data_IF_720334882534
#
_entry.id   IF_720334882534
#
_cell.length_a   1.000
_cell.length_b   1.000
_cell.length_c   1.000
_cell.angle_alpha   90.00
_cell.angle_beta   90.00
_cell.angle_gamma   90.00
#
_symmetry.space_group_name_H-M   'P 1'
#
loop_
_entity.id
_entity.type
_entity.pdbx_description
1 polymer ?
#
# COMPACT_ATOMS: atom_id res chain seq x y z
N UNK A 1 -8.91 4.82 4.87
CA UNK A 1 -8.77 3.09 5.20
C UNK A 1 -7.43 3.11 4.80
N UNK A 2 -6.63 3.15 5.53
CA UNK A 2 -5.17 2.88 5.75
C UNK A 2 -5.06 1.11 5.10
N UNK A 3 -4.10 0.70 4.26
CA UNK A 3 -3.53 -0.26 4.14
C UNK A 3 -2.34 -0.55 5.01
N UNK A 4 -1.47 -1.84 5.59
CA UNK A 4 -0.37 -1.56 5.91
C UNK A 4 0.31 -2.99 5.43
N UNK A 5 1.32 -3.14 5.25
CA UNK A 5 2.51 -4.25 4.96
C UNK A 5 3.26 -4.80 5.60
N UNK A 6 3.28 -6.04 5.98
CA UNK A 6 4.61 -7.00 6.54
C UNK A 6 5.83 -7.00 6.09
N UNK A 7 6.91 -6.89 5.72
CA UNK A 7 8.15 -7.91 5.03
C UNK A 7 8.72 -8.52 5.67
N UNK A 8 9.15 -9.43 5.76
CA UNK A 8 10.48 -9.99 5.78
C UNK A 8 11.31 -10.41 4.68
N UNK A 9 12.81 -10.20 4.96
CA UNK A 9 13.59 -11.02 3.75
C UNK A 9 13.68 -12.02 3.74
N UNK A 10 12.93 -13.05 2.61
CA UNK A 10 13.44 -14.31 2.75
C UNK A 10 14.32 -14.41 2.01
N UNK A 11 15.48 -14.67 2.36
CA UNK A 11 16.68 -15.39 1.68
C UNK A 11 16.22 -16.76 0.89
N UNK A 12 15.52 -17.34 0.23
CA UNK A 12 14.99 -18.29 -0.19
C UNK A 12 16.38 -19.44 -1.44
N UNK A 13 16.90 -20.67 -0.70
CA UNK A 13 17.79 -21.03 -0.99
C UNK A 13 16.83 -21.88 -1.82
N UNK A 14 16.85 -21.42 -2.74
CA UNK A 14 15.93 -22.52 -3.94
C UNK A 14 17.05 -23.59 -4.64
N UNK A 15 16.75 -24.82 -4.14
CA UNK A 15 17.13 -25.88 -5.16
C UNK A 15 16.00 -26.05 -5.98
N UNK A 16 16.82 -26.43 -7.67
CA UNK A 16 16.22 -26.84 -8.64
C UNK A 16 15.55 -27.92 -9.32
N UNK A 17 13.46 -27.66 -8.26
CA UNK A 17 12.94 -29.08 -8.98
C UNK A 17 12.02 -28.49 -10.20
N UNK A 18 12.01 -29.43 -11.08
CA UNK A 18 11.89 -29.07 -12.85
C UNK A 18 10.59 -29.20 -12.70
N UNK A 19 9.95 -27.99 -12.97
CA UNK A 19 8.49 -28.08 -14.02
C UNK A 19 8.58 -27.87 -15.31
N UNK A 20 8.67 -28.62 -16.31
CA UNK A 20 8.65 -28.24 -17.66
C UNK A 20 7.20 -27.30 -17.95
N UNK A 21 7.43 -26.30 -18.63
CA UNK A 21 6.44 -25.76 -19.15
C UNK A 21 6.70 -25.72 -20.80
N UNK A 22 5.90 -26.27 -21.60
CA UNK A 22 5.65 -26.47 -22.98
C UNK A 22 6.98 -25.86 -24.16
N UNK A 23 7.62 -26.20 -24.69
CA UNK A 23 7.79 -25.29 -26.23
C UNK A 23 7.40 -25.06 -26.62
N UNK A 24 7.14 -24.37 -27.73
CA UNK A 24 6.57 -23.99 -28.53
C UNK A 24 7.65 -23.36 -29.84
N UNK A 25 8.66 -23.91 -30.44
CA UNK A 25 9.22 -23.61 -31.73
C UNK A 25 8.56 -22.15 -32.42
N UNK A 26 9.59 -21.56 -32.86
CA UNK A 26 9.09 -20.24 -33.74
C UNK A 26 9.26 -20.27 -34.77
N UNK A 27 8.05 -20.31 -35.44
CA UNK A 27 7.68 -20.65 -36.77
C UNK A 27 8.08 -19.06 -37.56
N UNK A 28 9.52 -18.69 -38.44
CA UNK A 28 9.32 -17.52 -38.88
C UNK A 28 8.41 -17.40 -40.23
N UNK A 29 8.44 -16.04 -40.29
CA UNK A 29 7.87 -15.60 -41.65
C UNK A 29 8.32 -13.82 -41.76
N UNK A 30 9.06 -13.72 -42.47
CA UNK A 30 9.18 -12.50 -43.22
C UNK A 30 8.34 -11.66 -43.84
N UNK A 31 7.92 -10.66 -43.76
CA UNK A 31 7.61 -10.18 -45.08
C UNK A 31 7.92 -8.49 -44.79
N UNK A 32 8.77 -8.13 -45.83
CA UNK A 32 9.30 -6.68 -46.11
C UNK A 32 7.87 -5.30 -46.47
N UNK A 33 8.08 -4.33 -45.69
CA UNK A 33 7.34 -2.95 -46.99
C UNK A 33 7.60 -1.85 -45.96
N UNK A 34 7.55 -0.33 -46.34
CA UNK A 34 7.41 0.36 -45.08
C UNK A 34 6.05 1.09 -45.32
N UNK A 35 5.08 1.95 -44.54
CA UNK A 35 4.38 2.61 -44.56
C UNK A 35 4.63 3.86 -43.45
N UNK A 36 5.35 4.86 -44.18
CA UNK A 36 5.70 6.25 -42.74
C UNK A 36 4.20 6.71 -42.38
N UNK A 37 3.99 7.57 -40.90
CA UNK A 37 3.12 7.48 -40.27
C UNK A 37 3.13 8.31 -38.95
N UNK A 38 4.10 8.84 -38.97
CA UNK A 38 4.53 9.76 -37.48
C UNK A 38 3.24 9.50 -36.18
N UNK A 39 3.44 8.95 -35.31
CA UNK A 39 2.71 9.32 -33.94
C UNK A 39 3.68 9.39 -32.98
N UNK A 40 4.25 10.33 -32.34
CA UNK A 40 5.04 10.39 -31.47
C UNK A 40 4.90 9.55 -30.43
N UNK A 41 5.87 8.16 -30.16
CA UNK A 41 6.07 6.97 -29.28
C UNK A 41 6.92 7.81 -28.40
N UNK A 42 6.23 8.33 -26.91
CA UNK A 42 7.27 8.66 -25.72
C UNK A 42 8.59 7.39 -25.69
N UNK A 43 9.56 8.85 -25.70
CA UNK A 43 11.27 7.79 -26.29
C UNK A 43 11.23 7.14 -24.53
N UNK A 44 10.69 5.76 -24.32
CA UNK A 44 11.37 4.65 -23.39
C UNK A 44 13.00 4.60 -23.47
N UNK A 45 13.18 5.63 -22.72
CA UNK A 45 15.12 5.66 -22.92
C UNK A 45 15.24 4.11 -22.24
N UNK A 46 16.05 3.09 -23.17
CA UNK A 46 16.42 2.23 -22.91
C UNK A 46 17.46 2.08 -21.86
N UNK A 47 17.11 1.61 -20.89
CA UNK A 47 17.65 0.47 -19.52
C UNK A 47 17.45 -0.78 -19.95
N UNK A 48 18.21 -1.67 -21.06
CA UNK A 48 18.34 -2.87 -20.60
C UNK A 48 19.28 -3.32 -19.70
N UNK A 49 18.93 -3.12 -18.45
CA UNK A 49 19.68 -4.29 -17.63
C UNK A 49 18.97 -5.88 -17.66
N UNK A 50 19.61 -6.23 -18.32
CA UNK A 50 19.04 -8.02 -18.37
C UNK A 50 19.41 -8.87 -16.89
N UNK A 51 19.33 -7.81 -15.96
CA UNK A 51 19.26 -8.71 -15.15
C UNK A 51 17.81 -9.26 -14.64
N UNK A 52 17.77 -10.72 -14.73
CA UNK A 52 15.94 -11.03 -14.08
C UNK A 52 15.87 -10.06 -12.46
N UNK A 53 15.27 -8.66 -13.07
CA UNK A 53 15.01 -8.45 -11.60
C UNK A 53 14.17 -9.12 -10.69
N UNK A 54 14.74 -9.49 -9.16
CA UNK A 54 13.98 -10.40 -8.28
C UNK A 54 12.50 -9.66 -8.29
N UNK A 55 11.96 -10.24 -8.85
CA UNK A 55 10.53 -9.87 -7.79
C UNK A 55 10.28 -9.38 -6.93
N UNK A 56 9.84 -7.97 -6.68
CA UNK A 56 9.46 -7.46 -5.74
C UNK A 56 9.35 -8.50 -4.45
N UNK A 57 9.60 -7.76 -3.31
CA UNK A 57 8.86 -9.16 -2.38
C UNK A 57 7.50 -8.53 -2.19
N UNK A 58 6.98 -10.09 -1.88
CA UNK A 58 5.60 -9.50 -1.95
C UNK A 58 5.55 -9.79 -0.05
N UNK A 59 4.51 -8.94 0.07
CA UNK A 59 4.01 -8.85 1.95
C UNK A 59 3.79 -9.85 1.93
N UNK A 60 4.24 -10.14 3.21
CA UNK A 60 3.29 -11.53 4.27
C UNK A 60 2.20 -11.18 4.62
N UNK A 61 1.37 -10.13 4.48
CA UNK A 61 0.62 -9.65 5.46
C UNK A 61 -0.17 -8.15 4.93
N UNK A 62 -1.43 -8.60 4.32
CA UNK A 62 -2.11 -7.32 4.27
C UNK A 62 -3.12 -6.82 5.38
N UNK A 63 -2.88 -5.77 6.54
CA UNK A 63 -3.70 -5.22 7.30
C UNK A 63 -4.69 -3.83 6.80
N UNK A 64 -5.40 -4.00 7.18
CA UNK A 64 -6.55 -2.76 6.67
C UNK A 64 -7.37 -1.91 7.90
N UNK A 65 -7.07 -1.23 8.02
CA UNK A 65 -7.42 0.21 9.23
C UNK A 65 -8.26 0.97 9.07
N UNK A 66 -10.12 0.99 8.89
CA UNK A 66 -10.56 2.06 9.60
C UNK A 66 -10.26 2.74 10.22
N UNK A 67 -10.50 4.23 10.04
CA UNK A 67 -9.86 5.74 10.68
C UNK A 67 -10.91 5.23 11.89
N UNK A 68 -10.06 6.32 13.22
CA UNK A 68 -10.57 5.95 14.36
C UNK A 68 -12.29 6.82 13.97
N UNK A 69 -13.03 6.84 15.55
CA UNK A 69 -13.99 8.18 15.61
C UNK A 69 -13.98 9.26 15.41
N UNK A 70 -14.46 9.73 14.02
CA UNK A 70 -14.41 11.26 13.79
C UNK A 70 -15.58 12.09 13.91
N UNK A 71 -15.06 13.28 14.18
CA UNK A 71 -16.62 14.53 14.54
C UNK A 71 -17.61 14.26 13.76
N UNK A 72 -17.52 13.89 12.75
CA UNK A 72 -18.62 13.97 11.43
C UNK A 72 -19.24 12.58 11.73
N UNK A 73 -18.38 11.43 12.59
CA UNK A 73 -19.34 10.31 13.39
C UNK A 73 -20.33 10.35 14.30
N UNK A 74 -19.61 11.25 14.86
CA UNK A 74 -20.84 12.29 16.23
C UNK A 74 -21.92 12.97 15.66
N UNK A 75 -21.55 13.68 14.73
CA UNK A 75 -22.40 15.00 14.57
C UNK A 75 -22.23 15.11 13.07
N UNK A 76 -22.89 14.82 12.37
CA UNK A 76 -23.51 15.06 10.80
C UNK A 76 -23.41 16.28 10.01
N UNK A 77 -23.74 17.61 11.40
CA UNK A 77 -24.00 18.68 10.89
C UNK A 77 -22.65 19.58 10.98
N UNK A 78 -21.35 18.71 11.53
CA UNK A 78 -19.87 18.92 10.63
C UNK A 78 -19.85 19.69 9.95
N UNK A 79 -20.38 18.47 8.53
CA UNK A 79 -20.21 18.62 7.29
C UNK A 79 -20.61 20.07 6.54
N UNK A 80 -21.62 20.68 7.51
CA UNK A 80 -21.97 22.01 6.87
C UNK A 80 -21.09 23.20 7.06
N UNK A 81 -20.15 23.00 8.04
CA UNK A 81 -19.05 24.22 8.39
C UNK A 81 -17.46 23.95 8.26
N UNK A 82 -17.38 22.20 8.33
CA UNK A 82 -16.03 21.34 8.14
C UNK A 82 -16.12 20.83 6.63
N UNK A 83 -15.04 21.29 5.83
CA UNK A 83 -14.98 20.41 4.74
C UNK A 83 -14.42 19.10 5.28
N UNK A 84 -14.86 18.02 3.88
CA UNK A 84 -14.83 16.80 4.52
C UNK A 84 -13.29 15.75 4.89
N UNK A 85 -12.40 16.56 3.80
CA UNK A 85 -11.31 16.05 4.15
C UNK A 85 -10.25 16.83 5.66
N UNK A 86 -11.02 17.44 5.67
CA UNK A 86 -9.99 18.53 6.97
C UNK A 86 -11.11 18.13 8.65
N UNK A 87 -12.07 17.26 8.39
CA UNK A 87 -12.93 16.46 9.36
C UNK A 87 -12.01 15.60 10.45
N UNK A 88 -11.77 16.12 11.72
CA UNK A 88 -11.01 15.28 12.44
C UNK A 88 -11.39 13.94 13.41
N UNK A 89 -10.23 13.65 14.14
CA UNK A 89 -10.87 12.61 14.82
C UNK A 89 -11.65 13.15 15.95
N UNK A 90 -12.00 12.61 17.01
CA UNK A 90 -13.00 12.75 18.27
C UNK A 90 -11.12 12.08 19.41
N UNK A 91 -11.56 12.50 20.53
CA UNK A 91 -10.91 11.77 21.85
C UNK A 91 -10.85 10.63 21.78
N UNK A 92 -11.83 10.17 21.94
CA UNK A 92 -12.20 8.64 21.55
C UNK A 92 -12.03 7.98 20.44
N UNK A 93 -11.64 8.65 18.92
CA UNK A 93 -11.02 7.94 18.02
C UNK A 93 -9.90 7.88 18.05
N UNK A 94 -8.70 9.10 18.70
CA UNK A 94 -7.50 8.99 18.89
C UNK A 94 -7.22 7.76 20.13
N UNK A 95 -7.90 7.44 21.05
CA UNK A 95 -7.88 6.01 22.07
C UNK A 95 -7.83 5.03 21.24
N UNK A 96 -9.06 4.96 20.11
CA UNK A 96 -9.28 3.58 19.22
C UNK A 96 -8.00 3.72 18.41
N UNK A 97 -7.10 4.88 17.58
CA UNK A 97 -6.47 4.40 16.94
C UNK A 97 -5.14 4.25 17.38
N UNK A 98 -4.20 4.30 19.30
CA UNK A 98 -3.55 3.85 20.04
C UNK A 98 -3.97 2.59 20.39
N UNK A 99 -5.25 1.83 21.02
CA UNK A 99 -5.20 0.66 21.09
C UNK A 99 -4.88 -0.16 19.70
N UNK A 100 -5.88 0.15 18.58
CA UNK A 100 -5.10 -0.53 17.35
C UNK A 100 -3.99 -0.87 16.95
N UNK A 101 -3.19 0.30 17.51
CA UNK A 101 -1.53 -0.01 17.07
C UNK A 101 -1.07 -1.15 18.53
N UNK A 102 -1.71 -0.87 19.49
CA UNK A 102 -0.69 -2.16 20.28
C UNK A 102 -1.18 -3.75 19.63
N UNK A 103 -2.65 -3.43 19.08
CA UNK A 103 -3.12 -4.95 19.00
C UNK A 103 -1.94 -5.12 17.74
N UNK A 104 -2.12 -4.20 17.22
CA UNK A 104 -1.41 -4.76 15.73
C UNK A 104 -0.22 -5.30 16.07
N UNK A 105 0.80 -4.50 16.73
CA UNK A 105 2.27 -4.89 17.29
C UNK A 105 2.05 -6.00 17.61
N UNK A 106 1.28 -6.53 18.80
CA UNK A 106 1.20 -7.97 19.35
C UNK A 106 0.48 -9.12 18.13
N UNK A 107 0.07 -8.78 17.42
CA UNK A 107 -0.31 -9.20 16.09
C UNK A 107 0.60 -10.10 15.47
N UNK A 108 1.41 -9.12 14.67
CA UNK A 108 2.53 -9.01 14.20
C UNK A 108 3.73 -9.85 14.62
N UNK A 109 4.39 -9.53 15.55
CA UNK A 109 5.22 -10.34 16.92
C UNK A 109 4.75 -11.70 17.04
N UNK A 110 3.66 -12.17 17.05
CA UNK A 110 3.26 -13.61 17.41
C UNK A 110 3.15 -14.14 15.87
N UNK A 111 3.22 -13.54 15.12
CA UNK A 111 3.70 -14.85 13.80
C UNK A 111 5.41 -15.41 13.63
N UNK A 112 5.69 -14.90 14.90
CA UNK A 112 7.75 -15.08 14.45
C UNK A 112 8.29 -14.72 13.53
N UNK A 113 9.69 -14.40 14.00
CA UNK A 113 10.67 -13.57 13.34
C UNK A 113 11.17 -12.23 13.52
N UNK A 114 12.44 -11.81 14.21
CA UNK A 114 12.52 -10.68 14.05
C UNK A 114 13.34 -9.80 13.32
N UNK A 115 12.74 -9.86 11.91
CA UNK A 115 12.86 -8.88 10.77
C UNK A 115 11.61 -8.83 10.17
N UNK A 116 10.76 -8.26 10.69
CA UNK A 116 9.61 -7.84 10.13
C UNK A 116 9.83 -6.02 9.78
N UNK A 117 9.15 -5.34 8.73
CA UNK A 117 8.65 -4.04 8.90
C UNK A 117 7.89 -3.85 7.74
N UNK A 118 7.28 -2.54 8.72
CA UNK A 118 5.99 -2.27 8.36
C UNK A 118 5.99 -0.88 7.51
N UNK A 119 4.96 -1.03 6.05
CA UNK A 119 5.00 0.18 5.35
C UNK A 119 3.49 0.32 5.47
N UNK A 120 3.20 1.76 5.92
CA UNK A 120 1.73 2.27 5.63
C UNK A 120 1.41 3.11 4.04
N UNK A 121 0.42 2.53 4.28
CA UNK A 121 -0.78 3.38 3.10
C UNK A 121 -1.77 4.14 3.62
N UNK A 122 -1.80 5.69 3.64
CA UNK A 122 -2.63 6.55 3.76
C UNK A 122 -3.76 7.12 3.19
N UNK A 123 -5.08 7.53 3.79
CA UNK A 123 -5.71 8.49 2.65
C UNK A 123 -5.50 10.04 3.31
N UNK A 124 -5.22 10.75 2.32
CA UNK A 124 -4.88 12.13 2.27
C UNK A 124 -5.94 12.78 3.88
N UNK A 125 -7.23 12.36 3.71
CA UNK A 125 -8.07 13.20 5.06
C UNK A 125 -7.84 12.96 6.74
N UNK A 126 -7.71 14.28 6.85
CA UNK A 126 -7.07 14.54 8.46
C UNK A 126 -7.58 13.38 9.54
N UNK A 127 -8.66 12.97 9.41
CA UNK A 127 -8.95 11.70 10.26
C UNK A 127 -8.29 10.21 10.17
N UNK A 128 -8.05 9.84 8.57
CA UNK A 128 -7.06 8.57 8.72
C UNK A 128 -5.56 9.13 8.87
N UNK A 129 -4.65 10.26 8.50
CA UNK A 129 -3.81 11.07 8.93
C UNK A 129 -3.91 10.90 10.86
N UNK A 130 -4.20 11.32 11.22
CA UNK A 130 -4.49 11.56 12.40
C UNK A 130 -4.85 9.94 13.35
N UNK A 131 -4.85 9.09 12.36
CA UNK A 131 -5.36 8.13 13.31
C UNK A 131 -3.92 7.41 13.31
N UNK A 132 -3.52 7.10 11.64
CA UNK A 132 -2.19 6.82 11.71
C UNK A 132 -1.02 6.77 12.60
N UNK A 133 -0.85 8.56 12.53
CA UNK A 133 -0.09 9.53 13.84
C UNK A 133 -0.02 8.91 15.07
N UNK A 134 -1.53 8.06 15.39
CA UNK A 134 -1.91 7.71 17.10
C UNK A 134 -1.39 6.31 17.16
N UNK A 135 -1.74 5.41 15.85
CA UNK A 135 -1.90 4.17 15.89
C UNK A 135 -0.16 3.62 15.83
N UNK A 136 0.64 4.90 14.62
CA UNK A 136 2.45 4.30 14.59
C UNK A 136 3.01 4.44 15.92
N UNK A 137 2.43 5.00 16.75
CA UNK A 137 3.30 5.23 18.26
C UNK A 137 3.87 3.98 19.02
N UNK A 138 3.27 2.94 18.49
CA UNK A 138 3.34 1.39 19.03
C UNK A 138 4.48 0.79 18.37
N UNK A 139 4.83 1.09 17.27
CA UNK A 139 5.99 1.10 16.52
C UNK A 139 7.23 2.24 16.66
N UNK A 140 8.55 0.84 16.64
CA UNK A 140 9.75 1.47 16.70
C UNK A 140 9.92 1.97 15.29
N UNK A 141 10.60 3.42 15.38
CA UNK A 141 11.12 3.87 14.00
C UNK A 141 11.89 3.01 12.97
N UNK A 142 12.68 2.01 13.58
CA UNK A 142 13.20 1.20 12.76
C UNK A 142 12.47 -0.02 12.55
N UNK A 143 11.60 -0.02 12.48
CA UNK A 143 10.53 -1.40 12.15
C UNK A 143 9.27 -0.71 11.14
N UNK A 144 9.23 0.73 10.50
CA UNK A 144 8.60 1.43 9.89
C UNK A 144 9.49 1.70 8.44
N UNK A 145 8.89 0.66 7.42
CA UNK A 145 9.76 0.91 6.21
C UNK A 145 9.64 2.22 5.39
N UNK A 146 8.88 2.78 5.58
CA UNK A 146 7.98 3.87 5.18
C UNK A 146 6.13 4.27 4.97
N UNK A 147 6.17 5.15 4.76
CA UNK A 147 4.82 6.29 4.77
C UNK A 147 4.54 6.44 3.24
N UNK A 148 3.22 6.54 2.91
CA UNK A 148 3.18 7.16 1.81
C UNK A 148 1.58 7.53 1.93
N UNK A 149 1.18 8.49 1.36
CA UNK A 149 -0.30 8.88 1.00
C UNK A 149 -0.43 8.50 -0.40
N UNK A 150 -1.75 8.15 -0.30
CA UNK A 150 -2.07 7.34 -1.44
C UNK A 150 -3.98 7.86 -1.89
N UNK A 151 -4.03 9.02 -2.84
CA UNK A 151 -5.40 9.47 -2.62
C UNK A 151 -6.63 8.43 -3.17
N UNK A 152 -6.21 7.48 -4.01
CA UNK A 152 -7.22 6.40 -4.14
C UNK A 152 -7.70 5.27 -3.16
N UNK A 153 -7.10 5.95 -1.79
CA UNK A 153 -7.83 5.21 -0.47
C UNK A 153 -8.71 6.50 0.37
N UNK A 154 -9.47 6.96 -0.27
CA UNK A 154 -10.19 8.49 0.27
C UNK A 154 -11.52 7.66 0.33
N UNK A 155 -12.21 7.89 0.84
CA UNK A 155 -13.70 7.39 1.27
C UNK A 155 -14.30 7.42 -0.02
N UNK A 156 -16.18 7.04 0.30
CA UNK A 156 -16.46 7.05 -1.04
C UNK A 156 -16.98 8.53 -1.06
N UNK A 157 -17.19 9.02 -2.39
CA UNK A 157 -17.58 10.84 -2.52
C UNK A 157 -18.94 10.20 -2.35
N UNK A 158 -19.52 11.20 -2.49
CA UNK A 158 -21.30 10.56 -2.14
C UNK A 158 -21.94 11.53 -3.22
N UNK A 159 -21.42 12.48 -3.91
CA UNK A 159 -21.88 13.50 -5.02
C UNK A 159 -22.70 14.82 -4.79
N UNK A 160 -23.57 14.50 -5.43
CA UNK A 160 -24.90 15.21 -4.57
C UNK A 160 -26.06 14.51 -4.17
N UNK A 161 -26.52 13.92 -3.38
CA UNK A 161 -27.36 13.49 -2.83
C UNK A 161 -28.48 14.10 -1.64
#
# INVERSE_FOLDING_TARGET
MATLFSTSPAVLRRNPCATKCCRQEPAGLNHNSPVDGGLAGFPEKGFASDRPRAKPPRPRRIILVRHGQSQGNVDECVYTRVADPKVALTEQGVAEAEECGREMRRMIEKDGGDDWKVYFYVSPYRRSLETLRNLAKAFERSRIAGVREEPRLREQDFGMF
#
